data_IF_198453175871
#
_entry.id   IF_198453175871
#
_cell.length_a   1.000
_cell.length_b   1.000
_cell.length_c   1.000
_cell.angle_alpha   90.00
_cell.angle_beta   90.00
_cell.angle_gamma   90.00
#
_symmetry.space_group_name_H-M   'P 1'
#
loop_
_entity.id
_entity.type
_entity.pdbx_description
1 polymer ?
#
# COMPACT_ATOMS: atom_id res chain seq x y z
N UNK A 1 10.36 10.21 11.02
CA UNK A 1 10.49 9.55 9.73
C UNK A 1 9.57 9.68 8.46
N UNK A 2 8.43 9.22 8.68
CA UNK A 2 7.46 9.22 7.79
C UNK A 2 6.60 10.73 7.48
N UNK A 3 6.34 11.69 8.57
CA UNK A 3 6.32 12.97 8.41
C UNK A 3 7.08 13.95 7.97
N UNK A 4 8.95 13.83 7.69
CA UNK A 4 9.65 14.38 7.14
C UNK A 4 9.77 14.13 5.67
N UNK A 5 8.77 13.11 5.18
CA UNK A 5 8.69 13.00 3.83
C UNK A 5 7.13 13.19 3.50
N UNK A 6 6.56 13.91 4.18
CA UNK A 6 5.06 14.57 3.97
C UNK A 6 4.30 13.14 4.08
N UNK A 7 4.57 11.92 4.01
CA UNK A 7 3.41 11.00 4.32
C UNK A 7 2.78 10.93 5.88
N UNK A 8 1.40 11.60 5.53
CA UNK A 8 0.41 11.04 6.34
C UNK A 8 0.23 9.28 6.61
N UNK A 9 0.74 9.29 7.95
CA UNK A 9 0.61 7.38 8.62
C UNK A 9 -1.01 7.44 9.10
N UNK A 10 -1.56 6.49 8.60
CA UNK A 10 -3.15 6.16 8.81
C UNK A 10 -3.41 4.74 8.83
N UNK A 11 -3.02 4.10 9.93
CA UNK A 11 -3.05 2.72 10.62
C UNK A 11 -4.31 2.63 10.72
N UNK A 12 -4.90 1.12 9.73
CA UNK A 12 -6.10 1.04 10.28
C UNK A 12 -6.89 0.35 11.74
N UNK A 13 -7.88 0.58 11.92
CA UNK A 13 -8.54 0.06 13.42
C UNK A 13 -8.00 -1.13 13.80
N UNK A 14 -7.80 -1.80 14.81
CA UNK A 14 -7.78 -3.46 15.19
C UNK A 14 -8.83 -4.25 15.05
N UNK A 15 -8.91 -5.20 14.55
CA UNK A 15 -9.76 -6.03 14.38
C UNK A 15 -10.86 -5.84 13.00
N UNK A 16 -10.02 -5.09 12.28
CA UNK A 16 -10.94 -4.75 11.08
C UNK A 16 -10.04 -5.04 9.74
N UNK A 17 -10.06 -6.49 9.76
CA UNK A 17 -9.29 -6.99 8.81
C UNK A 17 -9.95 -6.97 6.92
N UNK A 18 -11.74 -6.50 7.25
CA UNK A 18 -11.96 -6.40 5.66
C UNK A 18 -11.34 -5.01 4.67
N UNK A 19 -10.32 -3.98 6.43
CA UNK A 19 -10.03 -2.69 5.49
C UNK A 19 -8.87 -3.37 4.58
N UNK A 20 -8.06 -4.46 4.57
CA UNK A 20 -6.72 -4.93 4.39
C UNK A 20 -7.05 -5.72 3.33
N UNK A 21 -8.60 -5.99 2.41
CA UNK A 21 -8.98 -7.00 1.68
C UNK A 21 -8.21 -6.65 -0.03
N UNK A 22 -7.61 -5.69 -0.09
CA UNK A 22 -6.70 -5.88 -1.37
C UNK A 22 -5.33 -6.41 -0.92
N UNK A 23 -4.64 -5.94 0.19
CA UNK A 23 -3.63 -6.54 -0.05
C UNK A 23 -3.41 -7.78 0.45
N UNK A 24 -4.30 -8.60 0.76
CA UNK A 24 -4.75 -9.95 1.21
C UNK A 24 -5.09 -10.61 -0.19
N UNK A 25 -5.66 -9.91 -1.14
CA UNK A 25 -6.32 -10.64 -2.08
C UNK A 25 -4.67 -10.35 -3.26
N UNK A 26 -4.05 -9.56 -3.16
CA UNK A 26 -2.76 -9.57 -3.76
C UNK A 26 -2.06 -10.82 -3.50
N UNK A 27 -1.85 -10.74 -2.01
CA UNK A 27 -0.72 -12.27 -1.08
C UNK A 27 -1.52 -13.24 -1.60
N UNK A 28 -2.83 -13.75 -1.62
CA UNK A 28 -3.32 -14.78 -1.79
C UNK A 28 -3.38 -14.79 -3.38
N UNK A 29 -3.21 -14.63 -4.71
CA UNK A 29 -2.63 -14.24 -5.24
C UNK A 29 -0.97 -14.88 -5.90
N UNK A 30 -0.22 -13.98 -5.24
CA UNK A 30 0.94 -14.69 -5.13
C UNK A 30 1.35 -15.96 -4.47
N UNK A 31 0.92 -16.30 -3.41
CA UNK A 31 0.77 -17.53 -3.01
C UNK A 31 0.02 -18.57 -3.49
N UNK A 32 -0.97 -18.37 -4.41
CA UNK A 32 -1.53 -19.66 -5.58
C UNK A 32 -1.03 -19.92 -6.74
N UNK A 33 -0.68 -18.76 -6.75
CA UNK A 33 0.54 -18.78 -8.64
C UNK A 33 1.72 -18.62 -8.48
N UNK A 34 2.16 -17.93 -8.03
CA UNK A 34 3.68 -17.94 -8.03
C UNK A 34 4.59 -18.92 -6.84
N UNK A 35 4.41 -18.62 -5.31
CA UNK A 35 4.84 -19.28 -4.25
C UNK A 35 4.42 -21.23 -4.19
N UNK A 36 3.24 -20.93 -4.89
CA UNK A 36 3.22 -22.97 -5.24
C UNK A 36 3.63 -23.66 -6.32
N UNK A 37 4.65 -22.78 -6.99
CA UNK A 37 5.13 -23.20 -8.38
C UNK A 37 6.00 -23.27 -8.31
N UNK A 38 7.21 -22.50 -7.19
CA UNK A 38 8.35 -22.24 -7.39
C UNK A 38 9.20 -22.95 -6.27
N UNK A 39 10.59 -23.23 -6.55
CA UNK A 39 11.75 -23.99 -5.57
C UNK A 39 11.55 -22.66 -4.74
N UNK A 40 11.29 -23.06 -3.12
CA UNK A 40 11.45 -21.45 -2.49
C UNK A 40 13.27 -21.32 -1.73
N UNK A 41 13.57 -22.57 -2.26
CA UNK A 41 15.31 -22.51 -1.64
C UNK A 41 16.05 -22.63 -2.79
N UNK A 42 15.50 -21.99 -4.17
CA UNK A 42 16.31 -21.79 -5.03
C UNK A 42 17.18 -20.83 -5.08
N UNK A 43 18.34 -20.41 -5.78
CA UNK A 43 18.64 -19.25 -5.68
C UNK A 43 19.39 -18.33 -6.24
N UNK A 44 18.27 -18.46 -7.79
CA UNK A 44 17.50 -17.50 -8.16
C UNK A 44 15.81 -16.93 -7.89
N UNK A 45 15.51 -17.37 -6.97
CA UNK A 45 14.10 -17.05 -6.52
C UNK A 45 13.68 -15.66 -6.17
N UNK A 46 14.72 -14.67 -6.35
CA UNK A 46 14.40 -13.46 -6.63
C UNK A 46 14.09 -12.81 -7.78
N UNK A 47 15.12 -13.32 -8.90
CA UNK A 47 14.63 -13.29 -10.41
C UNK A 47 13.22 -13.68 -10.83
N UNK A 48 13.07 -15.25 -10.08
CA UNK A 48 12.07 -15.69 -10.61
C UNK A 48 10.76 -14.44 -10.36
N UNK A 49 10.86 -14.35 -8.76
CA UNK A 49 10.19 -13.31 -8.15
C UNK A 49 9.76 -12.05 -8.90
N UNK A 50 11.07 -11.54 -9.66
CA UNK A 50 11.05 -10.30 -10.41
C UNK A 50 10.00 -10.76 -11.52
N UNK A 51 9.96 -11.51 -12.33
CA UNK A 51 9.63 -11.79 -14.12
C UNK A 51 8.08 -11.96 -13.94
N UNK A 52 7.71 -12.75 -12.47
CA UNK A 52 6.60 -12.98 -11.57
C UNK A 52 5.66 -11.68 -11.96
N UNK A 53 6.54 -10.23 -10.89
CA UNK A 53 6.05 -9.09 -10.61
C UNK A 53 5.60 -8.39 -12.42
N UNK A 54 6.72 -8.52 -13.34
CA UNK A 54 6.66 -7.98 -14.41
C UNK A 54 5.59 -8.38 -14.60
N UNK A 55 5.05 -9.88 -15.08
CA UNK A 55 3.95 -10.15 -15.68
C UNK A 55 2.56 -10.14 -15.69
N UNK A 56 2.81 -10.18 -13.42
CA UNK A 56 1.58 -9.38 -13.24
C UNK A 56 0.87 -8.07 -13.15
N UNK A 57 2.21 -7.15 -13.51
CA UNK A 57 1.87 -5.80 -13.42
C UNK A 57 1.55 -5.26 -15.18
N UNK A 58 2.20 -6.12 -16.02
CA UNK A 58 2.50 -5.11 -17.48
C UNK A 58 2.03 -6.22 -18.76
N UNK A 59 1.67 -7.23 -18.11
CA UNK A 59 1.03 -8.24 -19.29
C UNK A 59 0.06 -9.22 -18.72
N UNK A 60 -0.39 -9.41 -17.36
CA UNK A 60 -1.64 -10.09 -17.05
C UNK A 60 -3.13 -9.04 -17.49
N UNK A 61 -3.95 -9.42 -18.00
CA UNK A 61 -4.90 -8.45 -18.02
C UNK A 61 -5.86 -8.45 -16.82
N UNK A 62 -6.57 -7.85 -16.26
CA UNK A 62 -7.40 -7.75 -15.45
C UNK A 62 -9.01 -7.63 -15.72
N UNK A 63 -10.09 -8.65 -15.27
CA UNK A 63 -11.37 -8.26 -15.47
C UNK A 63 -11.78 -6.93 -14.44
N UNK A 64 -11.31 -6.63 -13.48
CA UNK A 64 -11.43 -5.34 -12.48
C UNK A 64 -11.10 -4.24 -13.55
N UNK A 65 -10.30 -4.60 -14.52
CA UNK A 65 -9.88 -3.33 -14.89
C UNK A 65 -10.35 -3.17 -16.47
N UNK A 66 -11.25 -3.86 -16.69
CA UNK A 66 -12.21 -4.06 -17.99
C UNK A 66 -11.10 -4.99 -19.08
N UNK A 67 -10.16 -5.48 -18.78
CA UNK A 67 -8.97 -6.32 -19.25
C UNK A 67 -7.42 -6.17 -19.37
N UNK A 68 -7.37 -4.62 -19.14
CA UNK A 68 -6.38 -3.84 -18.93
C UNK A 68 -5.57 -4.23 -17.85
N UNK A 69 -4.01 -4.55 -17.93
CA UNK A 69 -3.20 -4.48 -16.59
C UNK A 69 -3.00 -3.78 -15.78
N UNK A 70 -2.32 -3.80 -14.85
CA UNK A 70 -2.38 -2.88 -13.92
C UNK A 70 -1.45 -1.78 -14.12
N UNK A 71 -0.55 -2.02 -14.81
CA UNK A 71 0.44 -0.51 -15.03
C UNK A 71 -0.52 0.38 -16.10
N UNK A 72 -1.64 -0.50 -17.24
CA UNK A 72 -1.98 0.63 -17.88
C UNK A 72 -3.00 1.33 -16.93
N UNK A 73 -3.82 0.58 -16.22
CA UNK A 73 -4.70 1.55 -15.20
C UNK A 73 -3.77 2.33 -14.38
N UNK A 74 -2.72 2.58 -13.97
CA UNK A 74 -1.63 3.37 -13.26
C UNK A 74 -1.93 4.20 -14.49
N UNK A 75 -1.03 4.22 -15.37
CA UNK A 75 -0.56 5.28 -15.81
C UNK A 75 -1.92 6.41 -16.84
N UNK A 76 -3.14 5.65 -17.26
CA UNK A 76 -4.40 6.69 -16.76
C UNK A 76 -4.75 7.37 -15.46
N UNK A 77 -4.12 7.07 -14.44
CA UNK A 77 -4.35 7.82 -13.26
C UNK A 77 -3.66 8.96 -12.62
N UNK A 78 -2.40 8.68 -13.67
CA UNK A 78 -1.53 8.87 -13.37
C UNK A 78 -1.47 10.92 -13.15
N UNK A 79 -2.08 11.45 -14.41
CA UNK A 79 -1.94 12.53 -14.00
C UNK A 79 -3.14 13.22 -13.03
N UNK A 80 -3.65 12.24 -12.69
CA UNK A 80 -5.05 12.64 -11.62
C UNK A 80 -4.19 12.51 -10.42
N UNK A 81 -2.94 12.37 -10.68
CA UNK A 81 -1.97 11.85 -9.19
C UNK A 81 -0.90 13.74 -8.77
N UNK A 82 -1.07 13.85 -7.81
CA UNK A 82 -0.37 15.38 -7.43
C UNK A 82 1.23 14.84 -7.05
N UNK A 83 1.92 15.28 -8.33
CA UNK A 83 3.34 15.10 -7.72
C UNK A 83 3.94 15.71 -6.63
N UNK A 84 4.92 15.29 -5.98
CA UNK A 84 5.72 14.83 -5.03
C UNK A 84 5.92 16.51 -4.53
N UNK A 85 5.77 17.62 -5.28
CA UNK A 85 6.34 18.52 -5.08
C UNK A 85 4.69 19.28 -4.98
N UNK A 86 3.74 19.12 -5.09
CA UNK A 86 2.73 20.02 -5.07
C UNK A 86 1.93 18.76 -3.86
N UNK A 87 2.36 17.97 -3.62
CA UNK A 87 1.89 17.54 -2.28
C UNK A 87 3.32 18.08 -1.21
N UNK A 88 4.15 18.27 -1.23
CA UNK A 88 5.26 18.95 -0.33
C UNK A 88 4.74 20.28 -0.10
N UNK A 89 3.95 20.99 -1.26
CA UNK A 89 3.63 22.55 -0.84
C UNK A 89 2.11 22.32 -0.40
N UNK A 90 1.60 21.46 -0.26
CA UNK A 90 0.21 21.51 0.49
C UNK A 90 0.13 20.43 2.17
N UNK A 91 1.51 20.29 2.01
CA UNK A 91 1.50 19.33 3.17
C UNK A 91 1.76 20.26 4.64
N UNK A 92 0.52 20.48 5.68
CA UNK A 92 1.13 21.35 6.55
C UNK A 92 1.52 20.61 7.51
N UNK A 93 2.73 20.42 8.28
CA UNK A 93 3.35 19.38 9.17
C UNK A 93 2.26 19.67 10.37
N UNK A 94 2.07 21.12 11.01
CA UNK A 94 1.45 21.40 12.26
C UNK A 94 -0.09 21.02 12.05
N UNK A 95 -0.75 20.57 11.45
CA UNK A 95 -1.98 20.85 11.16
C UNK A 95 -2.39 18.89 10.98
N UNK A 96 -0.94 18.04 11.11
CA UNK A 96 -0.93 16.48 10.81
C UNK A 96 -0.77 16.22 11.97
N UNK A 97 -2.13 15.40 12.33
CA UNK A 97 -2.10 14.60 13.31
C UNK A 97 -0.95 13.11 13.41
N UNK A 98 -0.21 13.34 14.08
CA UNK A 98 1.28 11.79 14.29
C UNK A 98 0.39 10.95 14.72
N UNK A 99 -0.29 10.12 14.44
CA UNK A 99 -0.75 8.95 14.78
C UNK A 99 0.39 8.00 15.17
N UNK A 100 0.10 7.58 16.69
CA UNK A 100 0.91 6.81 16.90
C UNK A 100 0.38 5.15 16.99
N UNK A 101 1.63 4.45 16.47
CA UNK A 101 1.69 3.03 16.22
C UNK A 101 0.98 1.92 16.89
N UNK A 102 1.21 2.74 18.25
CA UNK A 102 0.53 1.54 19.40
C UNK A 102 -0.84 1.87 19.76
N UNK A 103 -2.05 1.64 19.17
CA UNK A 103 -3.30 1.37 19.18
C UNK A 103 -3.67 2.18 20.41
N UNK A 104 -3.22 1.43 21.73
CA UNK A 104 -3.73 1.94 23.36
C UNK A 104 -3.15 2.98 23.49
N UNK A 105 -1.87 3.27 23.43
CA UNK A 105 -1.11 4.96 23.79
C UNK A 105 -2.12 6.03 22.46
N UNK A 106 -2.49 6.05 21.63
CA UNK A 106 -3.45 6.45 20.61
C UNK A 106 -4.60 6.91 21.12
N UNK A 107 -5.19 6.29 21.78
CA UNK A 107 -6.51 6.04 22.32
C UNK A 107 -6.54 7.02 23.58
N UNK A 108 -5.64 6.89 24.91
CA UNK A 108 -5.25 7.67 25.68
C UNK A 108 -4.56 8.95 25.10
N UNK A 109 -4.01 9.00 24.47
CA UNK A 109 -3.66 10.05 23.81
C UNK A 109 -4.49 11.08 23.15
N UNK A 110 -5.99 10.59 22.81
CA UNK A 110 -6.77 11.40 22.28
C UNK A 110 -7.75 11.55 23.45
N UNK A 111 -7.93 10.80 24.46
CA UNK A 111 -8.98 11.14 25.21
C UNK A 111 -8.38 12.49 25.99
N UNK A 112 -6.77 12.61 26.22
CA UNK A 112 -6.31 13.87 26.61
C UNK A 112 -6.64 14.80 26.10
N UNK A 113 -6.25 14.62 24.71
CA UNK A 113 -6.10 15.61 23.56
C UNK A 113 -8.00 16.53 23.43
N UNK A 114 -8.98 16.12 23.70
CA UNK A 114 -10.19 16.40 23.95
C UNK A 114 -10.46 17.39 24.93
N UNK A 115 -9.79 17.29 26.13
CA UNK A 115 -9.49 18.09 27.31
C UNK A 115 -8.84 19.88 27.02
N UNK A 116 -8.60 19.60 26.37
CA UNK A 116 -8.00 21.57 25.60
C UNK A 116 -8.92 22.16 24.65
#
# INVERSE_FOLDING_TARGET
>A
RLKEYGIKFRPNKPASPHLNGKVERSQKTDKAEFYATVDLCADDLKELLAEWQHYYNWERPHSAHNGKTPMERYFELADKTPYSDAVHANYQPNEEHIQEQNYKIELELRKLKRCL
#
